data_IF_132370880974
#
_entry.id   IF_132370880974
#
_cell.length_a   1.000
_cell.length_b   1.000
_cell.length_c   1.000
_cell.angle_alpha   90.00
_cell.angle_beta   90.00
_cell.angle_gamma   90.00
#
_symmetry.space_group_name_H-M   'P 1'
#
loop_
_entity.id
_entity.type
_entity.pdbx_description
1 polymer ?
#
# COMPACT_ATOMS: atom_id res chain seq x y z
N UNK A 1 28.77 -17.16 -21.59
CA UNK A 1 28.35 -15.69 -21.15
C UNK A 1 29.44 -15.10 -21.00
N UNK A 2 29.87 -14.95 -22.28
CA UNK A 2 31.37 -13.96 -22.06
C UNK A 2 31.18 -12.51 -22.06
N UNK A 3 29.82 -11.75 -22.27
CA UNK A 3 29.87 -10.57 -22.38
C UNK A 3 28.86 -9.86 -21.23
N UNK A 4 28.53 -11.08 -20.36
CA UNK A 4 27.70 -10.59 -19.35
C UNK A 4 26.22 -10.45 -19.46
N UNK A 5 26.33 -10.89 -20.92
CA UNK A 5 24.50 -10.47 -21.20
C UNK A 5 23.36 -11.19 -19.85
N UNK A 6 23.72 -12.48 -19.94
CA UNK A 6 22.76 -13.51 -19.05
C UNK A 6 23.04 -13.19 -17.40
N UNK A 7 24.58 -12.65 -17.23
CA UNK A 7 24.53 -12.19 -15.84
C UNK A 7 24.20 -10.75 -15.56
N UNK A 8 23.84 -10.38 -16.23
CA UNK A 8 22.65 -8.69 -16.28
C UNK A 8 21.43 -8.89 -16.84
N UNK A 9 20.96 -10.36 -16.76
CA UNK A 9 19.42 -11.09 -16.66
C UNK A 9 19.51 -10.88 -15.63
N UNK A 10 19.93 -11.33 -15.02
CA UNK A 10 19.74 -12.24 -13.65
C UNK A 10 19.76 -11.52 -13.00
N UNK A 11 20.77 -10.68 -12.69
CA UNK A 11 20.85 -9.25 -11.93
C UNK A 11 19.88 -8.42 -11.87
N UNK A 12 18.87 -8.41 -13.24
CA UNK A 12 17.71 -7.27 -13.11
C UNK A 12 16.53 -8.11 -12.67
N UNK A 13 16.70 -9.41 -12.80
CA UNK A 13 15.78 -10.31 -12.48
C UNK A 13 15.59 -10.23 -10.78
N UNK A 14 16.80 -10.22 -10.14
CA UNK A 14 17.24 -10.86 -8.74
C UNK A 14 16.89 -9.29 -8.08
N UNK A 15 17.14 -8.39 -9.24
CA UNK A 15 16.54 -7.04 -8.75
C UNK A 15 14.89 -6.64 -8.56
N UNK A 16 14.37 -7.25 -9.43
CA UNK A 16 12.61 -7.27 -9.54
C UNK A 16 12.08 -7.77 -8.29
N UNK A 17 12.87 -9.20 -8.03
CA UNK A 17 12.17 -9.62 -7.05
C UNK A 17 12.39 -9.19 -6.13
N UNK A 18 13.45 -8.43 -5.03
CA UNK A 18 13.57 -7.88 -4.54
C UNK A 18 12.56 -5.94 -4.61
N UNK A 19 12.70 -5.66 -5.43
CA UNK A 19 11.54 -4.52 -5.49
C UNK A 19 10.21 -4.90 -5.40
N UNK A 20 9.74 -6.44 -5.61
CA UNK A 20 8.47 -7.21 -5.24
C UNK A 20 8.38 -7.33 -3.35
N UNK A 21 9.74 -7.47 -2.79
CA UNK A 21 9.52 -8.38 -1.88
C UNK A 21 9.08 -7.10 -0.99
N UNK A 22 9.80 -6.15 -1.45
CA UNK A 22 10.06 -4.67 -0.64
C UNK A 22 8.57 -3.81 -0.94
N UNK A 23 7.53 -4.23 -1.75
CA UNK A 23 6.36 -3.69 -2.48
C UNK A 23 5.73 -4.05 -1.27
N UNK A 24 5.44 -5.39 -1.19
CA UNK A 24 4.78 -6.31 -0.34
C UNK A 24 4.88 -5.96 1.32
N UNK A 25 6.42 -5.20 1.67
CA UNK A 25 6.81 -4.86 3.02
C UNK A 25 5.79 -3.24 2.82
N UNK A 26 5.77 -2.58 2.02
CA UNK A 26 4.60 -1.58 2.06
C UNK A 26 3.73 -1.43 2.32
N UNK A 27 3.46 -2.63 1.41
CA UNK A 27 1.59 -2.49 1.59
C UNK A 27 1.36 -3.09 2.93
N UNK A 28 2.23 -3.91 3.33
CA UNK A 28 1.99 -4.54 4.82
C UNK A 28 1.77 -3.37 5.94
N UNK A 29 2.68 -2.57 5.54
CA UNK A 29 2.95 -1.35 6.34
C UNK A 29 1.71 -0.06 6.28
N UNK A 30 1.56 -0.42 5.15
CA UNK A 30 -0.38 0.88 4.92
C UNK A 30 -1.31 0.15 5.42
N UNK A 31 -1.59 -1.23 4.94
CA UNK A 31 -2.66 -2.26 5.56
C UNK A 31 -2.61 -1.87 7.19
N UNK A 32 -1.64 -2.27 8.00
CA UNK A 32 -1.93 -2.01 9.34
C UNK A 32 -1.77 -0.72 9.69
N UNK A 33 -1.29 0.52 9.32
CA UNK A 33 -1.28 1.54 9.52
C UNK A 33 -2.91 2.54 9.65
N UNK A 34 -3.57 1.45 8.46
CA UNK A 34 -4.86 1.95 7.88
C UNK A 34 -5.80 1.30 9.09
N UNK A 35 -5.49 -0.44 9.56
CA UNK A 35 -6.42 -0.56 10.44
C UNK A 35 -6.37 -0.47 11.63
N UNK A 36 -4.93 0.31 12.19
CA UNK A 36 -4.74 1.03 13.14
C UNK A 36 -5.24 2.14 13.65
N UNK A 37 -5.62 2.87 12.32
CA UNK A 37 -6.51 4.49 12.30
C UNK A 37 -7.67 4.09 12.21
N UNK A 38 -8.67 2.91 11.35
CA UNK A 38 -9.86 3.09 11.50
C UNK A 38 -10.56 2.27 12.64
N UNK A 39 -9.37 1.89 13.48
CA UNK A 39 -10.07 1.01 14.58
C UNK A 39 -10.18 2.49 15.54
N UNK A 40 -9.07 3.01 15.72
CA UNK A 40 -9.11 4.20 16.85
C UNK A 40 -9.83 5.26 16.63
N UNK A 41 -10.35 5.85 15.54
CA UNK A 41 -11.50 6.11 14.48
C UNK A 41 -12.51 5.78 15.61
N UNK A 42 -12.87 4.50 15.08
CA UNK A 42 -14.41 3.43 15.50
C UNK A 42 -14.36 4.12 17.42
N UNK A 43 -13.51 3.76 17.88
CA UNK A 43 -13.18 3.37 19.44
C UNK A 43 -13.60 5.35 19.61
N UNK A 44 -13.39 6.41 18.78
CA UNK A 44 -13.85 7.56 18.83
C UNK A 44 -15.09 7.57 18.72
N UNK A 45 -15.48 7.16 17.34
CA UNK A 45 -17.48 7.38 17.27
C UNK A 45 -18.07 6.68 18.47
N UNK A 46 -17.83 5.69 19.01
CA UNK A 46 -17.90 4.70 19.93
C UNK A 46 -18.41 5.90 21.06
N UNK A 47 -17.47 6.23 21.55
CA UNK A 47 -17.38 7.27 22.59
C UNK A 47 -18.08 8.79 22.25
N UNK A 48 -18.30 9.07 20.78
CA UNK A 48 -19.49 10.27 20.57
C UNK A 48 -20.76 9.93 20.59
N UNK A 49 -20.74 8.73 20.44
CA UNK A 49 -22.27 7.80 20.53
C UNK A 49 -22.70 8.02 22.08
N UNK A 50 -22.09 7.48 22.97
CA UNK A 50 -22.20 7.44 24.30
C UNK A 50 -22.56 8.96 24.62
N UNK A 51 -21.34 10.38 24.63
CA UNK A 51 -21.66 11.29 25.08
C UNK A 51 -23.29 11.88 24.20
N UNK A 52 -23.33 11.88 23.14
CA UNK A 52 -25.06 12.05 22.86
C UNK A 52 -25.91 11.36 23.22
N UNK A 53 -25.64 10.59 23.19
CA UNK A 53 -27.17 9.53 24.02
C UNK A 53 -27.20 10.32 25.91
N UNK A 54 -25.80 10.59 26.23
CA UNK A 54 -25.85 10.95 27.67
C UNK A 54 -26.57 12.84 27.89
N UNK A 55 -25.97 13.14 26.83
CA UNK A 55 -26.65 14.91 26.70
C UNK A 55 -28.16 14.78 25.80
N UNK A 56 -28.70 14.00 25.38
CA UNK A 56 -29.72 13.81 24.92
C UNK A 56 -30.85 13.55 26.01
N UNK A 57 -30.49 12.55 26.99
CA UNK A 57 -31.00 11.87 28.31
C UNK A 57 -30.99 13.46 29.49
N UNK A 58 -29.63 14.40 28.92
CA UNK A 58 -30.54 15.14 30.00
C UNK A 58 -31.01 16.44 29.36
N UNK A 59 -31.30 16.46 28.13
CA UNK A 59 -31.96 17.29 26.81
C UNK A 59 -33.29 17.13 27.36
N UNK A 60 -33.79 15.52 27.46
CA UNK A 60 -34.84 15.25 27.74
C UNK A 60 -35.25 15.66 29.23
N UNK A 61 -34.66 15.55 30.11
CA UNK A 61 -34.72 15.85 31.69
C UNK A 61 -35.35 17.22 31.41
N UNK A 62 -34.20 18.26 30.63
CA UNK A 62 -34.33 19.25 30.91
C UNK A 62 -35.65 19.90 30.07
N UNK A 63 -36.78 19.19 29.55
CA UNK A 63 -37.73 19.63 28.54
C UNK A 63 -39.08 19.23 29.51
N UNK A 64 -38.85 18.17 30.43
CA UNK A 64 -39.65 17.49 31.04
C UNK A 64 -40.09 18.60 32.49
N UNK A 65 -39.12 19.07 32.75
CA UNK A 65 -38.92 20.20 33.84
C UNK A 65 -39.34 21.57 33.24
N UNK A 66 -39.33 21.79 32.06
CA UNK A 66 -39.58 23.25 31.42
C UNK A 66 -41.39 22.71 31.18
N UNK A 67 -41.79 22.36 30.80
CA UNK A 67 -43.43 21.53 30.56
C UNK A 67 -44.12 21.60 31.78
N UNK A 68 -43.29 20.71 32.97
CA UNK A 68 -43.71 21.18 34.28
C UNK A 68 -43.86 22.69 35.05
N UNK A 69 -43.03 23.47 34.39
CA UNK A 69 -42.78 24.60 34.65
C UNK A 69 -43.72 25.57 34.18
N UNK A 70 -44.41 24.86 32.66
CA UNK A 70 -45.10 25.67 31.94
C UNK A 70 -46.59 25.87 32.29
N UNK A 71 -46.74 24.41 33.20
CA UNK A 71 -48.07 23.67 33.54
C UNK A 71 -48.41 24.40 35.11
N UNK A 72 -47.10 24.90 35.68
CA UNK A 72 -47.12 25.74 36.75
C UNK A 72 -47.60 27.17 36.53
N UNK A 73 -47.36 27.91 35.38
CA UNK A 73 -47.56 29.14 34.39
C UNK A 73 -46.01 29.97 35.32
N UNK A 74 -44.96 29.12 35.18
CA UNK A 74 -43.78 30.04 35.54
C UNK A 74 -42.92 29.81 33.95
N UNK A 75 -43.22 29.32 33.21
CA UNK A 75 -42.48 29.25 31.92
C UNK A 75 -43.38 29.73 30.78
N UNK A 76 -42.64 29.65 29.36
CA UNK A 76 -43.76 30.12 28.30
C UNK A 76 -43.52 29.32 27.13
N UNK A 77 -44.31 28.82 26.11
CA UNK A 77 -44.57 28.20 25.49
C UNK A 77 -43.10 28.19 24.33
N UNK A 78 -42.61 29.34 24.23
CA UNK A 78 -41.08 29.71 23.52
C UNK A 78 -40.25 28.51 24.27
N UNK A 79 -40.08 28.99 25.67
CA UNK A 79 -39.32 28.31 26.18
C UNK A 79 -39.57 26.21 25.95
N UNK A 80 -40.85 26.41 25.81
CA UNK A 80 -41.26 24.62 25.94
C UNK A 80 -40.34 24.21 24.40
N UNK A 81 -40.79 25.11 23.43
CA UNK A 81 -40.62 24.92 21.77
C UNK A 81 -39.08 24.76 22.09
N UNK A 82 -38.19 25.57 22.46
CA UNK A 82 -36.35 25.62 22.39
C UNK A 82 -35.89 24.62 23.31
N UNK A 83 -36.71 24.09 23.97
CA UNK A 83 -36.38 22.42 24.72
C UNK A 83 -36.38 21.20 23.61
N UNK A 84 -37.74 21.30 22.94
CA UNK A 84 -38.00 20.56 21.79
C UNK A 84 -36.99 20.41 21.04
N UNK A 85 -36.85 21.56 20.62
CA UNK A 85 -35.98 21.73 19.37
C UNK A 85 -34.26 21.40 19.71
N UNK A 86 -33.79 21.77 20.72
CA UNK A 86 -32.59 20.70 21.30
C UNK A 86 -32.65 19.29 21.43
N UNK A 87 -33.72 19.00 21.90
CA UNK A 87 -34.16 17.49 21.93
C UNK A 87 -33.67 16.69 20.49
N UNK A 88 -34.37 17.65 19.15
CA UNK A 88 -34.73 17.38 18.21
C UNK A 88 -32.63 16.87 17.43
N UNK A 89 -32.33 18.37 18.22
CA UNK A 89 -31.10 18.10 17.43
C UNK A 89 -30.10 17.27 17.78
N UNK A 90 -30.27 16.84 19.06
CA UNK A 90 -29.70 15.89 19.35
C UNK A 90 -30.03 14.77 18.92
N UNK A 91 -30.73 14.11 18.94
CA UNK A 91 -31.88 13.25 18.38
C UNK A 91 -31.01 13.08 16.62
N UNK A 92 -30.89 13.83 16.07
CA UNK A 92 -30.76 13.82 14.54
C UNK A 92 -29.39 13.60 14.41
N UNK A 93 -28.42 14.01 15.45
CA UNK A 93 -27.09 13.38 15.29
C UNK A 93 -26.73 12.30 15.86
N UNK A 94 -27.06 10.97 16.05
CA UNK A 94 -26.97 9.55 16.81
C UNK A 94 -26.80 9.18 15.59
N UNK A 95 -27.79 9.15 14.41
CA UNK A 95 -27.95 8.12 12.89
C UNK A 95 -26.66 8.46 12.25
N UNK A 96 -26.10 9.60 12.48
CA UNK A 96 -24.85 9.75 11.26
C UNK A 96 -23.59 9.01 12.07
N UNK A 97 -23.39 9.45 13.78
CA UNK A 97 -22.53 8.51 14.59
C UNK A 97 -22.56 7.06 14.32
N UNK A 98 -23.96 6.16 14.39
CA UNK A 98 -24.06 5.24 14.34
C UNK A 98 -23.65 4.73 12.66
N UNK A 99 -24.08 5.39 11.52
CA UNK A 99 -23.67 5.26 10.10
C UNK A 99 -22.08 4.91 10.10
N UNK A 100 -21.30 6.06 10.85
CA UNK A 100 -19.73 6.44 10.28
C UNK A 100 -18.90 4.68 11.33
N UNK A 101 -19.90 4.59 12.70
CA UNK A 101 -19.34 3.46 12.99
C UNK A 101 -19.42 2.26 12.27
N UNK A 102 -20.71 1.74 11.73
CA UNK A 102 -21.08 0.77 10.08
C UNK A 102 -20.21 0.87 9.58
N UNK A 103 -19.47 1.66 8.82
CA UNK A 103 -18.41 2.09 7.70
C UNK A 103 -16.94 1.70 8.13
N UNK A 104 -16.44 1.77 9.45
CA UNK A 104 -15.81 1.58 10.19
C UNK A 104 -15.34 0.24 10.52
N UNK A 105 -16.42 -0.39 10.50
CA UNK A 105 -16.48 -1.97 10.90
C UNK A 105 -16.80 -2.55 9.51
N UNK A 106 -17.10 -2.19 8.64
CA UNK A 106 -16.90 -2.71 7.37
C UNK A 106 -15.47 -2.78 6.85
N UNK A 107 -15.02 -1.16 7.08
CA UNK A 107 -13.75 -1.05 6.46
C UNK A 107 -12.62 -1.44 7.00
N UNK A 108 -12.46 -2.08 8.64
CA UNK A 108 -12.12 -3.50 9.16
C UNK A 108 -12.34 -4.46 8.66
N UNK A 109 -13.13 -4.96 8.77
CA UNK A 109 -13.62 -5.94 8.02
C UNK A 109 -13.43 -6.39 6.17
N UNK A 110 -13.41 -5.59 5.50
CA UNK A 110 -12.21 -5.23 4.01
C UNK A 110 -10.76 -5.70 4.81
N UNK A 111 -10.22 -4.78 5.07
CA UNK A 111 -8.58 -5.04 5.64
C UNK A 111 -8.45 -6.54 5.74
N UNK A 112 -9.32 -6.93 6.59
CA UNK A 112 -9.36 -8.39 6.97
C UNK A 112 -9.40 -9.72 6.23
N UNK A 113 -10.14 -9.25 4.68
CA UNK A 113 -11.11 -10.04 4.25
C UNK A 113 -12.21 -10.55 4.37
N UNK A 114 -12.78 -10.23 5.55
CA UNK A 114 -14.14 -10.48 6.35
C UNK A 114 -15.54 -9.69 5.54
N UNK A 115 -16.35 -10.70 5.20
CA UNK A 115 -17.82 -9.90 4.76
C UNK A 115 -18.53 -9.00 5.79
N UNK A 116 -18.96 -8.53 4.58
CA UNK A 116 -19.63 -7.28 5.65
C UNK A 116 -20.48 -7.51 7.04
N UNK A 117 -20.82 -6.68 7.75
CA UNK A 117 -21.25 -6.90 9.26
C UNK A 117 -20.72 -8.31 10.22
N UNK A 118 -19.38 -8.99 9.17
CA UNK A 118 -19.01 -10.55 10.26
C UNK A 118 -18.03 -9.59 12.02
N UNK A 119 -18.27 -8.79 11.55
CA UNK A 119 -17.39 -7.95 13.04
C UNK A 119 -17.64 -7.16 13.74
N UNK A 120 -19.14 -7.02 13.07
CA UNK A 120 -20.17 -6.46 13.91
C UNK A 120 -20.47 -6.60 15.92
N UNK A 121 -20.33 -8.42 16.00
CA UNK A 121 -20.11 -8.56 17.18
C UNK A 121 -18.98 -8.27 18.17
N UNK A 122 -17.64 -8.29 17.50
CA UNK A 122 -16.76 -8.17 18.30
C UNK A 122 -16.62 -6.72 18.55
N UNK A 123 -16.36 -6.03 17.13
CA UNK A 123 -16.57 -4.28 17.46
C UNK A 123 -17.33 -3.49 17.33
N UNK A 124 -18.19 -3.88 17.35
CA UNK A 124 -19.35 -3.27 17.82
C UNK A 124 -19.91 -2.68 19.55
N UNK A 125 -19.30 -3.69 20.60
CA UNK A 125 -19.52 -3.28 22.01
C UNK A 125 -18.40 -2.10 21.86
N UNK A 126 -18.96 -0.98 22.57
CA UNK A 126 -18.25 0.19 23.15
C UNK A 126 -16.61 -0.28 24.15
N UNK A 127 -15.83 0.23 23.83
CA UNK A 127 -14.40 0.19 24.69
C UNK A 127 -13.61 1.12 24.08
N UNK A 128 -12.61 1.33 25.40
CA UNK A 128 -11.72 2.94 25.66
C UNK A 128 -10.49 2.69 24.29
N UNK A 129 -10.42 4.23 24.01
CA UNK A 129 -9.40 4.54 23.16
C UNK A 129 -7.89 4.20 23.26
N UNK A 130 -7.50 3.24 22.66
CA UNK A 130 -6.04 2.44 23.31
C UNK A 130 -5.72 4.46 23.56
N UNK A 131 -4.07 3.83 24.40
CA UNK A 131 -3.62 5.07 24.99
C UNK A 131 -1.99 4.90 23.50
N UNK A 132 -1.60 6.20 23.05
CA UNK A 132 -0.75 6.04 22.61
C UNK A 132 1.07 5.78 23.65
N UNK A 133 1.68 5.03 22.81
CA UNK A 133 3.06 4.58 23.30
C UNK A 133 3.17 6.24 24.10
N UNK A 134 4.29 6.42 24.85
CA UNK A 134 5.00 7.23 25.66
C UNK A 134 5.65 8.09 25.55
N UNK A 135 6.37 7.47 23.96
CA UNK A 135 7.61 8.09 23.37
C UNK A 135 7.91 7.46 22.05
N UNK A 136 7.39 7.69 20.86
CA UNK A 136 7.79 7.02 19.35
C UNK A 136 9.63 7.50 19.19
N UNK A 137 10.36 6.57 19.16
CA UNK A 137 12.22 6.81 18.81
C UNK A 137 12.16 6.95 17.68
N UNK A 138 12.18 8.36 17.21
CA UNK A 138 12.48 9.31 16.10
C UNK A 138 14.07 9.12 16.06
N UNK A 139 14.02 7.62 14.92
CA UNK A 139 15.33 7.46 14.57
C UNK A 139 15.97 8.69 13.79
N UNK A 140 17.10 8.13 13.23
CA UNK A 140 18.20 9.55 12.43
C UNK A 140 17.42 9.26 11.08
N UNK A 141 17.32 10.74 10.48
CA UNK A 141 16.71 10.91 9.03
C UNK A 141 17.23 9.68 8.13
N UNK A 142 18.77 9.44 8.30
CA UNK A 142 19.29 8.62 7.16
C UNK A 142 19.08 6.85 7.40
N UNK A 143 18.81 6.65 9.10
CA UNK A 143 18.27 5.06 8.99
C UNK A 143 16.95 4.60 8.95
N UNK A 144 16.00 5.86 8.59
CA UNK A 144 14.59 5.97 8.07
C UNK A 144 15.00 5.51 6.87
N UNK A 145 15.83 6.14 5.87
CA UNK A 145 15.65 5.74 4.44
C UNK A 145 16.30 4.57 4.45
N UNK A 146 17.05 3.81 4.81
CA UNK A 146 17.32 2.25 5.08
C UNK A 146 16.11 1.62 5.59
N UNK A 147 15.30 1.45 6.16
CA UNK A 147 14.02 0.88 6.70
C UNK A 147 12.77 1.10 5.91
N UNK A 148 12.64 2.16 5.46
CA UNK A 148 11.68 2.42 4.69
C UNK A 148 11.43 1.13 3.41
N UNK A 149 10.29 0.61 3.01
CA UNK A 149 10.28 -0.45 2.09
C UNK A 149 10.12 0.29 0.49
N UNK A 150 9.14 1.12 1.13
CA UNK A 150 9.20 2.15 -0.10
C UNK A 150 10.16 3.02 -1.02
N UNK A 151 11.39 2.83 -0.78
CA UNK A 151 12.55 3.62 -0.57
C UNK A 151 13.69 2.10 -1.15
N UNK A 152 13.02 1.37 -0.59
CA UNK A 152 14.11 -0.03 -1.08
C UNK A 152 13.67 -0.20 -2.16
N UNK A 153 12.28 -0.57 -2.41
CA UNK A 153 11.50 -1.24 -3.92
C UNK A 153 12.11 0.17 -4.88
N UNK A 154 11.90 1.32 -4.57
CA UNK A 154 12.39 2.39 -5.62
C UNK A 154 14.19 2.17 -6.09
N UNK A 155 14.94 1.60 -4.99
CA UNK A 155 16.21 1.35 -5.05
C UNK A 155 16.34 0.39 -6.20
N UNK A 156 15.45 -0.65 -5.58
CA UNK A 156 15.77 -2.19 -6.30
C UNK A 156 15.62 -2.06 -7.90
N UNK A 157 14.17 -1.39 -8.28
CA UNK A 157 14.18 -0.64 -9.37
C UNK A 157 14.70 0.07 -10.47
N UNK A 158 15.33 0.66 -9.80
CA UNK A 158 16.67 1.66 -10.26
C UNK A 158 18.04 0.60 -10.40
N UNK A 159 18.02 -0.52 -9.39
CA UNK A 159 19.27 -1.46 -10.25
C UNK A 159 18.74 -2.21 -10.91
N UNK A 160 16.99 -2.54 -11.23
CA UNK A 160 16.97 -3.82 -12.25
C UNK A 160 17.45 -2.87 -13.85
N UNK A 161 16.97 -1.65 -13.64
CA UNK A 161 16.92 -0.80 -14.56
C UNK A 161 18.48 -0.53 -15.14
N UNK A 162 19.79 0.04 -14.50
CA UNK A 162 20.86 0.03 -14.26
C UNK A 162 21.51 -1.72 -14.59
N UNK A 163 21.04 -2.50 -14.56
CA UNK A 163 21.47 -3.97 -14.86
C UNK A 163 20.88 -4.45 -16.12
N UNK A 164 19.76 -3.54 -16.47
CA UNK A 164 18.87 -3.92 -18.42
C UNK A 164 19.74 -3.53 -19.35
N UNK A 165 20.60 -2.07 -18.96
CA UNK A 165 21.53 -1.44 -19.91
C UNK A 165 23.08 -2.19 -19.97
N UNK A 166 23.04 -3.01 -19.30
CA UNK A 166 23.85 -3.87 -19.61
C UNK A 166 23.89 -5.26 -20.43
N UNK A 167 22.34 -5.53 -20.70
CA UNK A 167 21.80 -6.16 -21.28
C UNK A 167 22.07 -5.65 -22.85
N UNK A 168 21.72 -4.24 -22.68
CA UNK A 168 21.39 -3.98 -24.05
C UNK A 168 22.85 -3.86 -24.60
N UNK A 169 23.84 -3.25 -23.87
CA UNK A 169 25.48 -3.28 -24.51
C UNK A 169 25.75 -4.54 -24.65
N UNK A 170 25.45 -5.41 -24.19
CA UNK A 170 25.76 -6.88 -24.42
C UNK A 170 25.27 -7.60 -26.20
N UNK A 171 24.13 -7.19 -26.21
CA UNK A 171 23.51 -7.10 -27.37
C UNK A 171 24.15 -6.33 -28.70
N UNK A 172 25.58 -5.97 -28.43
CA UNK A 172 26.22 -5.30 -29.76
C UNK A 172 27.47 -6.19 -29.81
N UNK A 173 27.71 -7.18 -29.10
CA UNK A 173 28.54 -8.16 -29.42
C UNK A 173 28.35 -9.50 -29.85
N UNK A 174 29.41 -10.55 -30.18
CA UNK A 174 29.02 -11.59 -31.04
C UNK A 174 28.10 -12.70 -30.04
N UNK A 175 27.34 -13.27 -30.51
CA UNK A 175 26.47 -14.06 -29.24
C UNK A 175 26.85 -15.61 -29.64
N UNK A 176 27.89 -16.02 -28.59
CA UNK A 176 28.07 -17.30 -28.84
C UNK A 176 26.82 -18.34 -28.50
N UNK A 177 26.49 -19.78 -29.10
CA UNK A 177 25.88 -20.40 -28.99
C UNK A 177 26.15 -21.66 -29.06
N UNK A 178 25.81 -22.96 -28.16
CA UNK A 178 26.01 -24.42 -28.35
C UNK A 178 25.00 -24.78 -28.25
N UNK A 179 24.49 -25.40 -29.96
CA UNK A 179 23.29 -25.97 -29.94
C UNK A 179 23.47 -27.82 -30.39
N UNK A 180 22.85 -28.13 -29.74
CA UNK A 180 22.44 -29.66 -30.21
C UNK A 180 20.70 -30.03 -30.48
N UNK A 181 20.89 -31.25 -31.15
CA UNK A 181 19.29 -31.83 -31.59
C UNK A 181 19.94 -33.26 -31.63
N UNK A 182 19.06 -33.68 -31.18
CA UNK A 182 18.95 -35.80 -31.20
C UNK A 182 17.44 -35.45 -31.52
N UNK A 183 17.38 -36.59 -32.80
CA UNK A 183 16.36 -37.37 -33.10
C UNK A 183 15.85 -38.34 -33.88
N UNK A 184 14.95 -38.83 -34.26
CA UNK A 184 14.90 -40.06 -35.45
C UNK A 184 13.74 -39.64 -36.38
N UNK A 185 14.76 -39.92 -37.77
CA UNK A 185 13.78 -39.16 -38.70
C UNK A 185 13.70 -40.47 -39.88
N UNK A 186 13.03 -41.08 -40.53
CA UNK A 186 12.16 -41.74 -41.05
C UNK A 186 11.10 -41.64 -42.33
N UNK A 187 11.13 -42.36 -43.42
CA UNK A 187 10.38 -42.28 -44.62
C UNK A 187 9.22 -43.16 -44.30
N UNK A 188 9.52 -43.80 -43.05
CA UNK A 188 8.48 -44.78 -43.24
C UNK A 188 7.88 -45.07 -41.33
N UNK A 189 6.86 -44.85 -41.34
CA UNK A 189 6.26 -44.92 -39.56
C UNK A 189 6.84 -45.93 -39.09
N UNK A 190 6.82 -47.76 -39.30
CA UNK A 190 7.56 -49.02 -39.26
C UNK A 190 8.73 -48.64 -38.49
N UNK A 191 9.74 -47.87 -39.27
CA UNK A 191 11.01 -47.81 -38.88
C UNK A 191 11.63 -46.44 -38.31
N UNK A 192 10.35 -45.59 -37.55
CA UNK A 192 10.51 -44.64 -36.79
C UNK A 192 10.94 -45.24 -35.63
N UNK A 193 12.20 -44.71 -35.76
CA UNK A 193 12.87 -44.80 -33.24
C UNK A 193 14.33 -46.13 -33.76
N UNK A 194 14.25 -46.57 -34.91
CA UNK A 194 15.47 -47.74 -35.17
C UNK A 194 16.42 -46.77 -35.08
N UNK A 195 17.44 -47.32 -34.42
CA UNK A 195 18.96 -46.75 -34.32
C UNK A 195 19.60 -46.20 -35.63
N UNK A 196 19.71 -46.87 -36.83
CA UNK A 196 19.80 -46.52 -38.42
C UNK A 196 19.43 -45.37 -38.24
N UNK A 197 18.19 -44.48 -38.27
CA UNK A 197 17.16 -43.82 -38.83
C UNK A 197 17.50 -42.63 -37.17
N UNK A 198 18.38 -42.37 -36.34
CA UNK A 198 19.04 -41.29 -35.61
C UNK A 198 19.82 -40.46 -36.30
N UNK A 199 19.25 -39.60 -35.97
CA UNK A 199 20.06 -37.97 -36.43
C UNK A 199 20.58 -36.95 -35.10
N UNK A 200 21.81 -36.89 -34.99
CA UNK A 200 22.17 -35.54 -34.22
C UNK A 200 23.51 -34.79 -34.91
N UNK A 201 22.90 -33.94 -34.46
CA UNK A 201 24.20 -32.64 -34.57
C UNK A 201 24.13 -31.99 -33.01
N UNK A 202 25.70 -31.49 -33.07
CA UNK A 202 26.10 -30.66 -31.69
C UNK A 202 27.33 -29.67 -32.14
N UNK A 203 27.22 -28.62 -32.32
CA UNK A 203 28.16 -26.99 -32.84
C UNK A 203 27.61 -26.16 -32.03
N UNK A 204 29.16 -25.16 -31.89
CA UNK A 204 29.07 -24.19 -31.84
C UNK A 204 28.23 -23.16 -33.14
N UNK A 205 27.31 -21.99 -32.71
CA UNK A 205 26.44 -20.93 -33.47
C UNK A 205 27.05 -19.30 -33.11
N UNK A 206 27.68 -18.63 -34.41
CA UNK A 206 28.11 -17.76 -33.95
C UNK A 206 27.08 -16.40 -34.79
N UNK A 207 26.85 -15.54 -33.93
CA UNK A 207 25.88 -14.26 -34.58
C UNK A 207 26.46 -13.35 -33.97
N UNK A 208 26.80 -12.31 -35.13
CA UNK A 208 27.24 -10.92 -35.04
C UNK A 208 26.17 -9.97 -35.93
N UNK A 209 25.72 -9.26 -35.16
CA UNK A 209 24.62 -7.90 -35.22
C UNK A 209 25.77 -7.25 -36.45
N UNK A 210 25.98 -7.08 -37.62
CA UNK A 210 26.83 -5.84 -38.03
C UNK A 210 25.84 -4.84 -38.34
N UNK A 211 25.12 -4.95 -38.93
CA UNK A 211 24.22 -3.34 -39.48
C UNK A 211 22.42 -4.40 -39.45
N UNK A 212 21.93 -3.01 -38.51
CA UNK A 212 20.59 -2.90 -37.80
C UNK A 212 20.17 -1.93 -37.44
N UNK A 213 20.58 -1.04 -38.60
CA UNK A 213 19.48 0.06 -39.07
C UNK A 213 19.55 0.80 -37.85
N UNK A 214 20.48 1.18 -36.95
CA UNK A 214 19.95 1.84 -35.62
C UNK A 214 19.38 0.94 -34.72
N UNK A 215 18.69 0.15 -34.59
CA UNK A 215 17.79 -0.88 -33.51
C UNK A 215 18.19 -1.25 -32.53
N UNK A 216 19.78 -1.69 -32.43
CA UNK A 216 20.43 -1.57 -31.50
C UNK A 216 20.68 -0.03 -30.49
N UNK A 217 20.80 0.53 -30.56
CA UNK A 217 21.32 1.78 -30.69
C UNK A 217 20.30 2.38 -29.87
N UNK A 218 19.04 2.50 -30.54
CA UNK A 218 17.57 3.17 -29.96
C UNK A 218 17.17 2.21 -28.93
N UNK A 219 17.85 0.94 -28.63
CA UNK A 219 17.57 0.41 -27.59
C UNK A 219 17.99 0.56 -26.45
N UNK A 220 19.39 0.90 -26.89
CA UNK A 220 20.50 0.83 -25.65
C UNK A 220 19.69 2.48 -25.28
N UNK A 221 19.68 3.63 -25.94
CA UNK A 221 19.06 4.24 -25.63
C UNK A 221 17.65 4.72 -24.81
N UNK A 222 17.01 3.45 -25.01
CA UNK A 222 15.63 3.33 -24.43
C UNK A 222 15.97 3.09 -22.85
N UNK A 223 16.69 2.43 -22.79
CA UNK A 223 17.71 1.48 -21.52
C UNK A 223 18.08 2.70 -20.83
N UNK A 224 18.93 3.79 -21.19
CA UNK A 224 19.35 4.68 -20.56
C UNK A 224 18.05 5.39 -19.83
N UNK A 225 17.64 5.67 -20.70
CA UNK A 225 16.18 6.67 -20.16
C UNK A 225 14.84 6.06 -19.29
N UNK A 226 14.99 5.18 -19.31
CA UNK A 226 14.27 4.07 -18.37
C UNK A 226 15.46 4.42 -17.05
N UNK A 227 16.52 4.54 -17.02
CA UNK A 227 17.33 4.11 -15.76
C UNK A 227 17.50 5.56 -15.24
N UNK A 228 17.50 6.57 -16.33
CA UNK A 228 17.09 7.98 -15.70
C UNK A 228 15.95 8.34 -15.20
N UNK A 229 14.88 7.33 -15.54
CA UNK A 229 13.54 7.80 -15.10
C UNK A 229 12.97 6.98 -13.53
N UNK A 230 13.89 5.72 -13.21
CA UNK A 230 13.96 5.36 -12.16
C UNK A 230 14.35 5.94 -10.94
N UNK A 231 16.00 6.63 -11.45
CA UNK A 231 17.13 7.39 -10.67
C UNK A 231 15.95 8.60 -10.29
N UNK A 232 15.19 9.27 -10.78
CA UNK A 232 13.78 10.10 -10.83
C UNK A 232 13.16 9.77 -9.55
N UNK A 233 12.66 8.50 -10.14
CA UNK A 233 11.49 8.14 -9.05
C UNK A 233 12.13 7.63 -7.67
N UNK A 234 13.19 7.26 -7.85
CA UNK A 234 13.89 7.01 -6.25
C UNK A 234 14.47 8.50 -5.68
N UNK A 235 14.67 9.42 -6.21
CA UNK A 235 14.79 10.80 -5.59
C UNK A 235 13.52 11.15 -5.21
N UNK A 236 12.57 10.98 -5.81
CA UNK A 236 10.96 11.80 -5.70
C UNK A 236 10.52 11.10 -4.29
N UNK A 237 11.25 9.49 -4.28
CA UNK A 237 10.53 9.01 -3.06
C UNK A 237 11.24 9.02 -2.05
N UNK A 238 12.49 9.19 -1.67
CA UNK A 238 13.28 9.74 -0.89
C UNK A 238 13.09 11.31 -0.88
N UNK A 239 12.54 11.94 -1.38
CA UNK A 239 12.29 13.13 -0.61
C UNK A 239 10.49 12.90 -0.12
N UNK A 240 9.95 12.49 -0.48
CA UNK A 240 8.33 12.13 0.09
C UNK A 240 8.42 11.84 1.22
N UNK A 241 9.35 10.96 1.46
CA UNK A 241 9.30 10.28 2.61
C UNK A 241 10.16 11.44 3.93
N UNK A 242 10.94 12.23 3.48
CA UNK A 242 11.58 13.02 4.18
C UNK A 242 10.31 13.98 4.98
N UNK A 243 9.48 14.56 4.12
CA UNK A 243 8.28 15.38 3.67
C UNK A 243 7.31 14.45 4.96
N UNK A 244 6.74 13.27 4.93
CA UNK A 244 6.02 12.95 5.60
C UNK A 244 6.52 12.45 7.15
N UNK A 245 7.58 12.73 7.11
CA UNK A 245 8.05 12.20 8.50
C UNK A 245 8.19 13.58 9.44
N UNK A 246 8.80 14.90 8.28
CA UNK A 246 8.62 15.98 9.03
C UNK A 246 7.37 16.50 9.33
N UNK A 247 5.96 16.18 8.24
CA UNK A 247 4.75 16.65 8.59
C UNK A 247 4.15 15.79 9.96
N UNK A 248 4.78 14.34 9.88
CA UNK A 248 4.27 13.80 11.43
C UNK A 248 5.08 13.87 12.46
N UNK A 249 6.40 14.23 12.88
CA UNK A 249 7.16 15.37 13.45
C UNK A 249 6.39 15.92 14.37
N UNK A 250 6.19 17.71 13.54
CA UNK A 250 4.98 18.40 13.15
C UNK A 250 3.59 18.01 14.05
N UNK A 251 2.82 17.32 13.36
CA UNK A 251 2.01 16.78 13.74
C UNK A 251 1.85 15.74 15.06
N UNK A 252 2.69 15.19 15.53
CA UNK A 252 2.91 14.91 16.71
C UNK A 252 3.42 15.93 18.07
N UNK A 253 4.07 16.53 17.69
CA UNK A 253 4.58 17.79 18.68
C UNK A 253 3.50 18.68 19.27
N UNK A 254 2.31 18.97 17.74
CA UNK A 254 0.84 19.75 18.15
C UNK A 254 0.36 18.93 19.02
N UNK A 255 -0.10 18.08 18.66
CA UNK A 255 -0.99 17.31 19.43
C UNK A 255 -0.45 16.71 21.14
N UNK A 256 0.64 16.35 21.62
CA UNK A 256 1.03 16.67 23.02
C UNK A 256 0.84 17.99 23.02
N UNK A 257 0.96 18.91 22.62
CA UNK A 257 0.49 20.51 23.18
C UNK A 257 -1.06 21.15 23.28
N UNK A 258 -1.71 20.22 22.86
CA UNK A 258 -3.32 20.29 22.74
C UNK A 258 -4.13 19.06 24.17
N UNK A 259 -2.98 18.04 24.35
CA UNK A 259 -3.23 17.50 25.60
C UNK A 259 -2.92 17.79 26.96
N UNK A 260 -1.83 19.26 27.16
CA UNK A 260 -1.56 19.84 28.35
C UNK A 260 -2.32 20.88 28.57
#
# INVERSE_FOLDING_TARGET
DFWGRVRRELEAADATVEASENELRDVQVSVLAEAARDYIQLRGEQNRAAIIRDNLETALRSLELTRTRLANGVATDLEVAQALAQVASMEARLPEVEKNQAHLVNALGYLVGASPGSLLAELGPARAIPRPPGSVPVGLPSELAQRRPDIRRAEARLHAATASIGVAKADFYPRITLNGNFGFESLQLSSLGDWDHRQFAIGPAFSLPIFEGGRLRGRLELREAQQQEAAIDYQRTVLRAWQEVDDAMHDYAANQRRQE
#
